data_IF_429715439854
#
_entry.id   IF_429715439854
#
_cell.length_a   1.000
_cell.length_b   1.000
_cell.length_c   1.000
_cell.angle_alpha   90.00
_cell.angle_beta   90.00
_cell.angle_gamma   90.00
#
_symmetry.space_group_name_H-M   'P 1'
#
loop_
_entity.id
_entity.type
_entity.pdbx_description
1 polymer ?
#
# COMPACT_ATOMS: atom_id res chain seq x y z
N UNK A 1 7.37 10.44 -9.08
CA UNK A 1 6.66 9.05 -9.06
C UNK A 1 6.95 9.18 -6.88
N UNK A 2 5.82 9.20 -6.14
CA UNK A 2 6.02 8.71 -4.61
C UNK A 2 5.52 7.46 -4.25
N UNK A 3 5.02 7.51 -2.98
CA UNK A 3 4.38 6.18 -2.27
C UNK A 3 3.31 7.16 -1.23
N UNK A 4 2.56 6.10 -1.15
CA UNK A 4 1.03 6.03 0.29
C UNK A 4 1.80 4.81 0.86
N UNK A 5 2.02 5.13 2.48
CA UNK A 5 2.21 4.16 2.90
C UNK A 5 1.28 3.99 4.43
N UNK A 6 0.14 3.07 4.32
CA UNK A 6 -0.04 2.81 5.24
C UNK A 6 0.08 1.67 6.69
N UNK A 7 -0.15 2.08 7.77
CA UNK A 7 0.77 1.11 9.16
C UNK A 7 -0.48 0.55 9.43
N UNK A 8 -0.82 -0.95 9.25
CA UNK A 8 -1.85 -1.49 9.75
C UNK A 8 -1.33 -2.57 11.18
N UNK A 9 -2.13 -2.72 11.99
CA UNK A 9 -1.98 -3.64 12.65
C UNK A 9 -3.16 -4.94 12.78
N UNK A 10 -2.85 -6.27 12.18
CA UNK A 10 -3.64 -7.26 12.13
C UNK A 10 -3.94 -7.93 13.40
N UNK A 11 -5.12 -8.05 14.14
CA UNK A 11 -5.44 -8.75 15.24
C UNK A 11 -5.02 -10.61 15.10
N UNK A 12 -5.17 -11.00 14.34
CA UNK A 12 -4.03 -12.01 13.21
C UNK A 12 -3.09 -12.00 12.44
N UNK A 13 -2.48 -13.27 12.58
CA UNK A 13 -1.72 -13.12 11.68
C UNK A 13 -2.23 -14.18 10.17
N UNK A 14 -2.37 -13.05 8.71
CA UNK A 14 -2.53 -13.03 7.55
C UNK A 14 -1.65 -14.65 7.11
N UNK A 15 -2.00 -15.39 7.12
CA UNK A 15 -1.08 -16.48 7.06
C UNK A 15 -0.69 -16.79 5.18
N UNK A 16 -1.23 -15.99 4.40
CA UNK A 16 -1.11 -16.08 2.96
C UNK A 16 -0.50 -14.79 2.67
N UNK A 17 0.50 -13.93 2.91
CA UNK A 17 1.08 -13.11 2.97
C UNK A 17 2.39 -13.61 3.59
N UNK A 18 3.59 -13.57 2.82
CA UNK A 18 5.07 -13.55 3.19
C UNK A 18 5.42 -12.58 3.89
N UNK A 19 6.72 -11.95 4.27
CA UNK A 19 7.57 -11.31 4.90
C UNK A 19 7.66 -9.84 3.72
N UNK A 20 7.49 -10.12 2.92
CA UNK A 20 7.63 -9.34 1.58
C UNK A 20 6.73 -10.20 0.70
N UNK A 21 5.72 -8.89 -0.14
CA UNK A 21 4.18 -9.66 -0.85
C UNK A 21 4.14 -8.33 -2.01
N UNK A 22 4.06 -8.91 -2.98
CA UNK A 22 3.79 -7.54 -4.07
C UNK A 22 2.21 -8.48 -4.70
N UNK A 23 1.34 -7.49 -4.62
CA UNK A 23 0.07 -7.64 -5.39
C UNK A 23 -0.34 -6.70 -6.68
N UNK A 24 0.08 -7.59 -7.72
CA UNK A 24 0.29 -6.89 -9.01
C UNK A 24 -1.73 -6.74 -9.64
N UNK A 25 -1.97 -5.73 -9.66
CA UNK A 25 -3.01 -5.43 -10.32
C UNK A 25 -3.37 -5.57 -11.80
N UNK A 26 -4.41 -5.62 -12.68
CA UNK A 26 -4.30 -6.26 -14.05
C UNK A 26 -3.29 -4.99 -14.92
N UNK A 27 -3.35 -3.84 -14.79
CA UNK A 27 -2.71 -3.12 -15.49
C UNK A 27 -1.72 -2.54 -14.99
N UNK A 28 -0.47 -3.07 -14.26
CA UNK A 28 0.68 -2.69 -13.58
C UNK A 28 1.29 -1.72 -14.22
N UNK A 29 1.82 -1.85 -15.62
CA UNK A 29 2.56 -1.60 -16.30
C UNK A 29 2.01 0.07 -16.76
N UNK A 30 0.83 0.17 -17.50
CA UNK A 30 0.07 1.39 -17.68
C UNK A 30 -0.06 2.00 -16.30
N UNK A 31 -0.74 1.93 -15.56
CA UNK A 31 -0.91 1.91 -14.16
C UNK A 31 0.72 3.28 -13.72
N UNK A 32 1.76 2.44 -14.05
CA UNK A 32 3.10 2.68 -13.44
C UNK A 32 3.33 3.97 -14.60
N UNK A 33 3.34 3.55 -15.75
CA UNK A 33 3.22 5.16 -16.69
C UNK A 33 2.74 5.94 -16.31
N UNK A 34 0.94 6.35 -16.18
CA UNK A 34 -0.25 7.04 -15.98
C UNK A 34 -0.09 7.69 -14.74
N UNK A 35 0.73 7.29 -13.54
CA UNK A 35 0.93 7.67 -12.27
C UNK A 35 2.81 8.76 -12.50
N UNK A 36 3.84 8.14 -13.38
CA UNK A 36 4.49 8.92 -13.60
C UNK A 36 4.01 9.84 -14.34
N UNK A 37 4.22 10.00 -15.89
CA UNK A 37 3.74 11.03 -16.83
C UNK A 37 2.90 11.78 -16.59
N UNK A 38 1.23 11.24 -16.20
CA UNK A 38 0.06 11.52 -16.27
C UNK A 38 -0.08 12.57 -14.99
N UNK A 39 0.23 12.15 -14.08
CA UNK A 39 0.42 12.38 -12.65
C UNK A 39 -0.98 11.97 -11.61
N UNK A 40 -1.56 11.05 -12.07
CA UNK A 40 -2.92 11.25 -11.97
C UNK A 40 -3.31 9.57 -10.93
N UNK A 41 -3.73 10.09 -9.82
CA UNK A 41 -4.24 9.14 -8.73
C UNK A 41 -5.54 7.96 -9.92
N UNK A 42 -5.05 7.04 -9.81
CA UNK A 42 -6.05 5.92 -10.51
C UNK A 42 -6.84 5.23 -9.61
N UNK A 43 -7.86 4.39 -9.26
CA UNK A 43 -8.67 3.91 -8.75
C UNK A 43 -8.34 2.59 -8.31
N UNK A 44 -7.69 1.42 -9.76
CA UNK A 44 -6.95 0.54 -9.46
C UNK A 44 -5.42 0.53 -8.91
N UNK A 45 -4.86 -0.10 -8.43
CA UNK A 45 -3.59 -0.24 -7.51
C UNK A 45 -2.77 -1.69 -7.58
N UNK A 46 -1.42 -1.53 -7.73
CA UNK A 46 -0.33 -2.44 -7.53
C UNK A 46 -0.36 -1.96 -5.57
N UNK A 47 -0.08 -3.26 -4.82
CA UNK A 47 0.20 -2.97 -3.78
C UNK A 47 1.55 -3.68 -3.02
N UNK A 48 2.54 -3.21 -2.57
CA UNK A 48 3.82 -3.77 -1.95
C UNK A 48 3.14 -4.15 -0.19
N UNK A 49 3.16 -5.40 0.12
CA UNK A 49 2.69 -5.75 1.82
C UNK A 49 4.15 -6.22 2.09
N UNK A 50 4.38 -5.30 3.52
CA UNK A 50 5.69 -5.73 4.32
C UNK A 50 4.86 -6.47 5.43
N UNK A 51 5.62 -7.90 5.76
CA UNK A 51 4.91 -7.99 7.00
C UNK A 51 6.38 -8.76 7.99
N UNK A 52 6.45 -7.86 8.58
CA UNK A 52 8.15 -7.82 9.43
C UNK A 52 7.60 -8.98 10.43
N UNK A 53 6.87 -8.83 11.51
CA UNK A 53 6.60 -9.90 12.52
C UNK A 53 6.51 -11.54 12.03
N UNK A 54 7.12 -11.29 11.09
CA UNK A 54 7.01 -12.74 10.51
C UNK A 54 8.57 -13.71 10.45
N UNK A 55 9.33 -12.51 10.58
CA UNK A 55 11.25 -12.69 11.33
C UNK A 55 11.73 -12.30 12.34
N UNK A 56 10.72 -11.57 12.86
CA UNK A 56 10.96 -10.58 14.00
C UNK A 56 9.79 -10.41 14.53
N UNK A 57 9.53 -11.67 15.74
CA UNK A 57 8.27 -11.63 16.67
C UNK A 57 7.80 -10.16 17.09
N UNK A 58 9.21 -9.81 17.85
CA UNK A 58 8.81 -8.91 18.75
C UNK A 58 7.96 -7.17 17.77
N UNK A 59 7.93 -7.10 16.49
CA UNK A 59 6.94 -6.35 15.86
C UNK A 59 5.77 -6.13 15.88
N UNK A 60 4.97 -6.95 16.53
CA UNK A 60 3.72 -7.42 16.65
C UNK A 60 3.64 -8.30 18.16
N UNK A 61 2.34 -7.59 18.55
CA UNK A 61 1.71 -8.39 19.77
C UNK A 61 1.36 -10.45 19.23
N UNK A 62 1.68 -10.70 20.18
CA UNK A 62 1.56 -12.32 20.64
C UNK A 62 0.01 -12.70 19.55
N UNK A 63 0.47 -13.65 18.01
CA UNK A 63 -0.50 -13.56 17.88
C UNK A 63 -1.34 -12.76 16.36
N UNK A 64 -1.19 -11.33 17.22
CA UNK A 64 -1.20 -10.02 15.55
C UNK A 64 -0.09 -10.05 14.56
N UNK A 65 -0.31 -9.27 14.01
CA UNK A 65 0.28 -8.56 12.93
C UNK A 65 0.81 -7.77 12.45
N UNK A 66 2.23 -7.31 12.44
CA UNK A 66 2.31 -5.56 12.00
C UNK A 66 2.48 -5.54 10.64
N UNK A 67 1.41 -4.78 9.51
CA UNK A 67 1.74 -5.11 8.36
C UNK A 67 1.74 -3.19 7.35
N UNK A 68 2.35 -2.89 7.13
CA UNK A 68 2.80 -1.96 6.06
C UNK A 68 2.62 -2.45 4.37
N UNK A 69 2.07 -1.31 4.16
CA UNK A 69 1.10 -1.62 3.08
C UNK A 69 1.64 -0.35 1.94
N UNK A 70 2.35 -0.34 0.95
CA UNK A 70 2.76 0.64 -0.12
C UNK A 70 2.19 0.48 -1.27
N UNK A 71 1.62 1.73 -1.27
CA UNK A 71 0.94 1.81 -2.66
C UNK A 71 1.30 3.00 -3.96
N UNK A 72 1.90 2.77 -5.14
CA UNK A 72 2.53 4.16 -5.98
C UNK A 72 1.74 5.18 -6.28
N UNK A 73 2.14 6.36 -6.23
CA UNK A 73 0.85 7.28 -6.32
C UNK A 73 1.63 8.74 -7.12
N UNK A 74 1.32 9.84 -7.44
CA UNK A 74 1.49 10.43 -7.95
C UNK A 74 2.56 11.64 -6.92
N UNK A 75 3.70 12.02 -7.61
CA UNK A 75 4.60 13.17 -6.50
C UNK A 75 3.68 14.17 -6.37
N UNK A 76 4.40 15.09 -5.28
CA UNK A 76 3.54 16.57 -5.30
C UNK A 76 3.43 17.06 -6.61
N UNK A 77 4.19 17.60 -7.15
CA UNK A 77 4.11 18.20 -8.70
C UNK A 77 2.88 18.04 -9.14
N UNK A 78 1.99 16.79 -8.57
CA UNK A 78 0.58 16.73 -9.23
C UNK A 78 -0.48 17.50 -9.16
N UNK A 79 -0.25 18.62 -8.03
CA UNK A 79 -1.02 19.58 -7.27
C UNK A 79 -2.21 19.05 -6.70
N UNK A 80 -2.41 17.27 -6.03
CA UNK A 80 -3.02 17.41 -5.53
C UNK A 80 -3.50 17.36 -3.98
N UNK A 81 -4.69 17.61 -3.80
CA UNK A 81 -4.76 17.72 -2.02
C UNK A 81 -4.37 16.60 -1.31
N UNK A 82 -3.37 16.68 -0.75
CA UNK A 82 -2.69 15.60 0.15
C UNK A 82 -3.57 14.76 1.05
N UNK A 83 -4.60 15.91 2.03
CA UNK A 83 -5.13 14.98 2.91
C UNK A 83 -6.06 14.09 2.29
N UNK A 84 -6.91 15.09 1.47
CA UNK A 84 -7.98 14.18 0.86
C UNK A 84 -7.32 12.91 0.28
N UNK A 85 -6.42 12.79 -0.79
CA UNK A 85 -6.01 11.11 -1.16
C UNK A 85 -5.44 10.57 -0.07
N UNK A 86 -5.30 11.18 1.16
CA UNK A 86 -4.81 10.33 2.53
C UNK A 86 -6.07 9.32 2.84
N UNK A 87 -6.99 10.20 2.76
CA UNK A 87 -8.11 9.38 3.49
C UNK A 87 -8.61 8.31 2.53
N UNK A 88 -8.75 8.98 1.07
CA UNK A 88 -9.50 7.74 -0.27
C UNK A 88 -8.84 7.07 -0.74
N UNK A 89 -7.37 7.41 -0.18
CA UNK A 89 -6.38 5.74 -0.70
C UNK A 89 -6.31 4.59 0.77
N UNK A 90 -6.93 5.25 2.07
CA UNK A 90 -6.80 4.78 3.36
C UNK A 90 -8.13 3.48 2.78
N UNK A 91 -9.63 4.38 2.56
CA UNK A 91 -10.73 3.69 2.52
C UNK A 91 -10.64 2.48 1.07
N UNK A 92 -9.85 2.91 0.04
CA UNK A 92 -8.99 2.14 -1.02
C UNK A 92 -8.41 0.68 -0.82
N UNK A 93 -7.49 1.10 0.07
CA UNK A 93 -6.65 0.25 0.86
C UNK A 93 -7.38 -1.25 1.95
N UNK A 94 -8.33 -0.21 2.42
CA UNK A 94 -9.10 -1.53 3.24
C UNK A 94 -10.21 -2.04 3.28
N UNK A 95 -10.55 -1.59 2.07
CA UNK A 95 -11.79 -2.26 0.74
C UNK A 95 -11.47 -3.14 -0.53
N UNK A 96 -9.86 -3.30 -0.22
CA UNK A 96 -9.62 -4.17 -1.39
C UNK A 96 -9.07 -5.66 -1.14
#
# INVERSE_FOLDING_TARGET
MSCFLLYLGAPRKCLQLSNHTIILGPRYKSLVQEIIDRKILLDDFSMYLRAPSRIEPAMAPPECESINVLVPMPNLASGMDRALATDLMTDRVISA
#
